data_IF_246309453482
#
_entry.id   IF_246309453482
#
_cell.length_a   1.000
_cell.length_b   1.000
_cell.length_c   1.000
_cell.angle_alpha   90.00
_cell.angle_beta   90.00
_cell.angle_gamma   90.00
#
_symmetry.space_group_name_H-M   'P 1'
#
loop_
_entity.id
_entity.type
_entity.pdbx_description
1 polymer ?
#
# COMPACT_ATOMS: atom_id res chain seq x y z
N UNK A 1 -21.87 10.20 7.48
CA UNK A 1 -20.56 9.13 8.01
C UNK A 1 -20.49 8.18 6.88
N UNK A 2 -20.06 8.28 5.48
CA UNK A 2 -19.63 7.34 4.63
C UNK A 2 -18.40 6.96 4.83
N UNK A 3 -17.88 6.22 6.07
CA UNK A 3 -16.48 6.11 6.61
C UNK A 3 -16.73 4.45 6.68
N UNK A 4 -18.22 3.57 6.40
CA UNK A 4 -18.46 2.66 6.33
C UNK A 4 -18.29 1.39 5.43
N UNK A 5 -18.71 1.53 4.57
CA UNK A 5 -18.87 0.83 3.06
C UNK A 5 -17.89 0.38 2.49
N UNK A 6 -16.38 1.12 2.79
CA UNK A 6 -15.17 0.61 2.13
C UNK A 6 -13.97 -0.03 3.41
N UNK A 7 -14.19 -0.22 4.57
CA UNK A 7 -14.00 -0.94 5.49
C UNK A 7 -13.63 -2.22 4.95
N UNK A 8 -12.13 -2.88 5.38
CA UNK A 8 -11.99 -4.04 5.42
C UNK A 8 -12.58 -5.19 6.10
N UNK A 9 -13.23 -6.19 6.20
CA UNK A 9 -13.18 -7.02 6.68
C UNK A 9 -12.34 -7.32 8.21
N UNK A 10 -12.61 -7.82 9.59
CA UNK A 10 -11.40 -7.29 10.51
C UNK A 10 -9.99 -8.79 10.12
N UNK A 11 -10.84 -9.64 9.62
CA UNK A 11 -10.08 -10.95 9.54
C UNK A 11 -8.63 -10.77 8.37
N UNK A 12 -9.54 -10.43 7.18
CA UNK A 12 -8.40 -9.73 6.62
C UNK A 12 -7.45 -9.04 6.98
N UNK A 13 -7.68 -7.26 7.73
CA UNK A 13 -6.73 -6.67 7.99
C UNK A 13 -5.88 -7.46 9.00
N UNK A 14 -6.67 -7.68 10.04
CA UNK A 14 -5.33 -8.82 10.38
C UNK A 14 -4.56 -9.74 9.75
N UNK A 15 -4.80 -10.40 8.46
CA UNK A 15 -3.73 -11.25 7.79
C UNK A 15 -3.31 -10.38 7.13
N UNK A 16 -3.51 -9.37 6.38
CA UNK A 16 -2.49 -8.05 5.87
C UNK A 16 -1.27 -7.57 6.58
N UNK A 17 -1.84 -7.12 8.02
CA UNK A 17 -1.32 -6.49 8.94
C UNK A 17 0.07 -7.73 9.52
N UNK A 18 -0.12 -8.84 9.29
CA UNK A 18 0.62 -10.27 9.77
C UNK A 18 1.48 -10.23 8.76
N UNK A 19 1.30 -10.21 7.36
CA UNK A 19 1.76 -10.46 6.33
C UNK A 19 2.85 -8.76 5.94
N UNK A 20 2.63 -7.75 6.38
CA UNK A 20 3.18 -7.18 6.67
C UNK A 20 4.36 -6.83 7.47
N UNK A 21 4.14 -7.14 8.50
CA UNK A 21 5.55 -7.23 9.52
C UNK A 21 6.23 -8.37 9.49
N UNK A 22 5.28 -9.42 9.24
CA UNK A 22 6.14 -10.78 9.18
C UNK A 22 6.08 -11.69 8.19
N UNK A 23 5.15 -11.81 7.35
CA UNK A 23 4.87 -12.72 6.67
C UNK A 23 6.21 -12.13 5.66
N UNK A 24 6.31 -11.32 4.26
CA UNK A 24 7.56 -11.51 3.74
C UNK A 24 8.96 -12.28 4.97
N UNK A 25 9.28 -11.62 5.35
CA UNK A 25 10.31 -12.22 6.04
C UNK A 25 10.12 -13.69 6.31
N UNK A 26 9.18 -14.04 7.20
CA UNK A 26 8.72 -15.75 7.63
C UNK A 26 9.27 -16.62 6.06
N UNK A 27 8.77 -16.45 5.22
CA UNK A 27 9.31 -16.67 3.46
C UNK A 27 10.57 -16.72 3.21
N UNK A 28 11.28 -15.58 3.51
CA UNK A 28 12.69 -15.62 3.03
C UNK A 28 13.38 -16.76 4.08
N UNK A 29 13.06 -16.41 5.03
CA UNK A 29 13.68 -17.35 6.23
C UNK A 29 13.36 -18.91 6.26
N UNK A 30 12.22 -19.11 5.84
CA UNK A 30 11.81 -20.71 5.37
C UNK A 30 12.34 -20.63 4.30
N UNK A 31 12.88 -20.39 3.45
CA UNK A 31 13.57 -20.97 1.83
C UNK A 31 15.08 -20.81 2.64
N UNK A 32 15.52 -20.18 3.12
CA UNK A 32 16.88 -20.28 3.63
C UNK A 32 16.99 -21.73 4.76
N UNK A 33 15.97 -21.62 5.55
CA UNK A 33 15.95 -22.77 6.60
C UNK A 33 15.97 -23.67 5.83
N UNK A 34 15.17 -23.79 4.51
CA UNK A 34 14.73 -25.38 3.83
C UNK A 34 16.27 -25.89 2.99
N UNK A 35 16.91 -24.68 2.38
CA UNK A 35 18.28 -24.50 2.03
C UNK A 35 19.31 -24.51 2.65
N UNK A 36 19.32 -24.50 3.96
CA UNK A 36 19.99 -24.98 4.99
C UNK A 36 21.43 -26.01 5.07
N UNK A 37 21.27 -27.12 4.37
CA UNK A 37 22.09 -27.99 3.84
C UNK A 37 23.47 -28.00 3.21
N UNK A 38 23.31 -26.89 2.04
CA UNK A 38 23.91 -26.19 1.25
C UNK A 38 24.97 -25.61 1.42
N UNK A 39 24.85 -24.78 2.80
CA UNK A 39 25.49 -23.84 3.79
C UNK A 39 26.53 -24.58 4.48
N UNK A 40 25.33 -25.69 5.05
CA UNK A 40 26.09 -27.00 5.87
C UNK A 40 27.28 -27.39 5.74
N UNK A 41 27.19 -28.30 4.18
CA UNK A 41 28.12 -28.98 3.63
C UNK A 41 29.62 -28.79 4.25
N UNK A 42 30.25 -29.21 4.95
CA UNK A 42 31.48 -29.42 5.86
C UNK A 42 32.89 -29.13 4.30
N UNK A 43 32.67 -29.30 3.13
CA UNK A 43 33.55 -28.90 1.94
C UNK A 43 33.47 -27.39 1.58
N UNK A 44 33.03 -26.51 2.68
CA UNK A 44 33.43 -24.67 2.68
C UNK A 44 35.21 -24.90 2.08
N UNK A 45 35.56 -25.12 1.17
CA UNK A 45 37.03 -24.42 1.03
C UNK A 45 36.32 -23.37 0.25
N UNK A 46 37.22 -22.52 1.12
CA UNK A 46 37.00 -20.70 0.50
C UNK A 46 38.11 -20.79 -0.61
N UNK A 47 38.70 -21.38 -1.54
CA UNK A 47 39.08 -21.53 -2.38
C UNK A 47 38.45 -22.26 -4.39
N UNK A 48 37.13 -22.42 -3.52
CA UNK A 48 36.36 -22.10 -4.75
C UNK A 48 35.17 -21.83 -4.57
N UNK A 49 35.08 -20.32 -4.75
CA UNK A 49 33.47 -20.14 -4.45
C UNK A 49 32.16 -20.48 -5.73
N UNK A 50 32.41 -21.84 -6.24
CA UNK A 50 31.62 -22.02 -7.20
C UNK A 50 30.85 -23.87 -6.00
N UNK A 51 31.41 -23.61 -4.92
CA UNK A 51 31.12 -25.41 -4.57
C UNK A 51 29.83 -25.75 -3.71
N UNK A 52 28.79 -24.39 -2.88
CA UNK A 52 27.87 -24.36 -1.91
C UNK A 52 27.06 -23.14 -2.02
N UNK A 53 27.72 -21.97 -2.35
CA UNK A 53 27.20 -20.57 -2.11
C UNK A 53 26.15 -20.66 -3.72
N UNK A 54 26.62 -21.41 -4.67
CA UNK A 54 25.57 -20.46 -6.02
C UNK A 54 24.42 -21.87 -5.91
N UNK A 55 24.78 -23.18 -5.74
CA UNK A 55 23.61 -23.81 -5.41
C UNK A 55 22.73 -23.70 -4.46
N UNK A 56 23.16 -23.03 -3.27
CA UNK A 56 22.24 -22.50 -2.54
C UNK A 56 21.27 -21.02 -3.05
N UNK A 57 22.18 -20.13 -3.32
CA UNK A 57 21.59 -19.28 -4.23
C UNK A 57 20.42 -19.18 -5.21
N UNK A 58 20.80 -20.19 -6.08
CA UNK A 58 19.72 -20.81 -6.93
C UNK A 58 18.53 -21.09 -6.45
N UNK A 59 18.49 -21.65 -5.53
CA UNK A 59 17.27 -22.72 -5.00
C UNK A 59 16.68 -21.52 -3.65
N UNK A 60 17.41 -20.58 -3.54
CA UNK A 60 16.84 -19.73 -2.01
C UNK A 60 16.38 -18.38 -2.95
N UNK A 61 16.55 -18.36 -3.98
CA UNK A 61 16.64 -16.68 -5.23
C UNK A 61 14.54 -16.83 -4.99
N UNK A 62 13.95 -18.25 -5.51
CA UNK A 62 12.55 -18.08 -5.42
C UNK A 62 11.55 -17.63 -4.14
N UNK A 63 11.98 -18.36 -2.82
CA UNK A 63 11.82 -17.93 -2.04
C UNK A 63 11.89 -16.19 -1.49
N UNK A 64 13.64 -15.93 -2.15
CA UNK A 64 13.79 -13.84 -1.64
C UNK A 64 12.64 -13.60 -2.68
N UNK A 65 12.21 -13.74 -3.63
CA UNK A 65 11.32 -13.23 -4.63
C UNK A 65 10.18 -12.82 -3.83
N UNK A 66 9.40 -14.34 -3.97
CA UNK A 66 8.10 -14.82 -3.05
C UNK A 66 8.05 -13.79 -1.65
N UNK A 67 8.78 -13.87 -1.07
CA UNK A 67 8.82 -13.24 0.40
C UNK A 67 8.78 -11.45 -0.21
N UNK A 68 9.58 -11.04 -0.53
CA UNK A 68 9.72 -9.62 -1.40
C UNK A 68 8.21 -9.27 -1.84
N UNK A 69 7.66 -10.42 -2.99
CA UNK A 69 6.45 -9.87 -3.37
C UNK A 69 5.56 -9.69 -2.43
N UNK A 70 5.50 -10.92 -1.67
CA UNK A 70 4.32 -10.63 -0.70
C UNK A 70 4.22 -9.63 0.58
N UNK A 71 5.43 -9.22 0.69
CA UNK A 71 5.71 -8.37 1.25
C UNK A 71 5.46 -6.89 1.10
N UNK A 72 5.57 -6.78 -0.41
CA UNK A 72 5.45 -5.18 -1.36
C UNK A 72 3.80 -5.49 -1.39
N UNK A 73 3.36 -6.69 -1.93
CA UNK A 73 1.51 -6.44 -1.96
C UNK A 73 0.54 -6.22 -0.28
N UNK A 74 1.76 -6.50 0.71
CA UNK A 74 1.24 -6.24 1.88
C UNK A 74 1.55 -4.97 2.33
N UNK A 75 2.19 -3.80 1.97
CA UNK A 75 2.62 -2.60 2.19
C UNK A 75 1.18 -2.09 1.17
N UNK A 76 1.12 -2.29 0.20
CA UNK A 76 0.48 -1.68 -0.74
C UNK A 76 -1.07 -2.09 0.05
N UNK A 77 -1.42 -3.41 0.40
CA UNK A 77 -2.83 -3.48 0.84
C UNK A 77 -2.83 -2.51 2.30
N UNK A 78 -1.81 -2.83 3.38
CA UNK A 78 -2.13 -2.30 4.25
C UNK A 78 -2.48 -0.45 4.08
N UNK A 79 -1.68 -0.01 3.04
CA UNK A 79 -1.87 1.33 3.09
C UNK A 79 -3.28 1.77 2.06
N UNK A 80 -4.02 0.74 1.16
CA UNK A 80 -5.17 0.68 0.36
C UNK A 80 -6.34 0.66 2.08
N UNK A 81 -6.36 -0.17 2.89
CA UNK A 81 -7.48 -0.34 3.81
C UNK A 81 -7.72 0.91 4.35
N UNK A 82 -6.57 2.26 4.83
CA UNK A 82 -6.48 2.93 5.45
C UNK A 82 -7.07 4.12 4.21
N UNK A 83 -6.45 4.00 3.31
CA UNK A 83 -7.08 5.46 1.93
C UNK A 83 -8.43 5.21 1.70
N UNK A 84 -9.01 3.55 1.89
CA UNK A 84 -10.21 3.24 1.42
C UNK A 84 -11.46 3.75 2.37
N UNK A 85 -10.71 3.24 4.11
CA UNK A 85 -11.44 3.89 5.14
C UNK A 85 -12.12 5.24 4.64
N UNK A 86 -11.40 6.37 4.75
CA UNK A 86 -11.48 7.77 4.83
C UNK A 86 -11.90 8.17 3.49
N UNK A 87 -11.50 7.25 2.07
CA UNK A 87 -11.82 7.80 0.94
C UNK A 87 -13.87 7.71 0.82
N UNK A 88 -13.86 9.08 -0.02
CA UNK A 88 -15.54 8.65 -0.09
C UNK A 88 -16.04 7.68 -1.23
N UNK A 89 -14.96 8.03 -2.41
CA UNK A 89 -14.85 7.06 -3.85
C UNK A 89 -13.53 7.22 -3.75
N UNK A 90 -13.28 5.64 -5.16
CA UNK A 90 -11.89 4.63 -5.26
C UNK A 90 -11.65 4.27 -6.16
N UNK A 91 -10.89 3.94 -6.74
CA UNK A 91 -11.08 2.88 -8.17
C UNK A 91 -10.74 1.86 -7.83
N UNK A 92 -10.82 0.70 -8.78
CA UNK A 92 -10.47 -0.71 -8.83
C UNK A 92 -9.03 -0.45 -8.66
N UNK A 93 -8.19 -1.82 -8.43
CA UNK A 93 -6.69 -1.80 -8.89
C UNK A 93 -6.08 -1.87 -9.90
N UNK A 94 -5.32 -1.28 -10.43
CA UNK A 94 -4.65 -1.21 -11.55
C UNK A 94 -3.43 -1.78 -11.91
N UNK A 95 -2.90 -2.23 -12.89
CA UNK A 95 -1.53 -2.00 -13.13
C UNK A 95 -1.22 -0.71 -13.60
N UNK A 96 -1.64 -0.07 -14.40
CA UNK A 96 -1.82 1.17 -15.26
C UNK A 96 -2.22 2.14 -14.76
N UNK A 97 -1.48 3.59 -14.90
CA UNK A 97 -2.48 4.78 -14.62
C UNK A 97 -3.50 4.87 -15.25
N UNK A 98 -3.34 4.42 -17.11
CA UNK A 98 -4.64 4.50 -18.15
C UNK A 98 -6.09 4.33 -17.51
N UNK A 99 -5.89 2.65 -16.81
CA UNK A 99 -6.89 1.99 -15.78
C UNK A 99 -7.73 3.05 -15.13
N UNK A 100 -6.60 3.59 -14.07
CA UNK A 100 -7.14 4.01 -12.90
C UNK A 100 -7.58 5.21 -13.21
N UNK A 101 -7.64 6.04 -14.66
CA UNK A 101 -7.71 7.28 -15.37
C UNK A 101 -9.32 7.04 -15.78
N UNK A 102 -9.42 5.08 -16.41
CA UNK A 102 -10.70 5.36 -17.25
C UNK A 102 -11.99 5.26 -16.20
N UNK A 103 -10.97 4.52 -14.59
CA UNK A 103 -11.99 4.13 -13.84
C UNK A 103 -12.65 5.19 -13.06
N UNK A 104 -11.86 6.72 -12.70
CA UNK A 104 -12.12 7.99 -12.60
C UNK A 104 -12.98 8.87 -13.52
N UNK A 105 -13.17 8.03 -14.95
CA UNK A 105 -14.08 8.82 -15.82
C UNK A 105 -15.43 8.26 -15.65
N UNK A 106 -15.57 7.06 -15.55
CA UNK A 106 -16.80 7.02 -15.29
C UNK A 106 -17.49 7.11 -14.25
N UNK A 107 -16.96 7.37 -13.02
CA UNK A 107 -17.33 7.52 -11.91
C UNK A 107 -18.07 9.54 -11.96
N UNK A 108 -19.33 9.69 -12.38
CA UNK A 108 -20.09 11.00 -12.58
C UNK A 108 -20.20 11.90 -10.92
N UNK A 109 -20.50 11.14 -10.43
CA UNK A 109 -20.57 11.65 -8.65
C UNK A 109 -19.11 12.16 -8.39
N UNK A 110 -17.70 11.95 -8.77
CA UNK A 110 -16.50 12.56 -8.46
C UNK A 110 -15.95 12.72 -9.67
N UNK A 111 -16.44 14.31 -10.70
CA UNK A 111 -15.67 14.75 -11.29
C UNK A 111 -14.24 14.77 -11.10
N UNK A 112 -13.28 13.91 -11.51
CA UNK A 112 -11.65 14.30 -10.81
C UNK A 112 -11.50 15.55 -12.39
N UNK A 113 -10.52 15.99 -11.85
CA UNK A 113 -9.72 16.92 -12.76
C UNK A 113 -8.88 15.93 -13.66
N UNK A 114 -9.01 15.19 -14.65
CA UNK A 114 -7.87 14.27 -14.72
C UNK A 114 -6.96 14.88 -15.59
N UNK A 115 -7.31 15.82 -16.39
CA UNK A 115 -6.06 16.41 -17.19
C UNK A 115 -5.22 17.41 -16.42
N UNK A 116 -5.87 17.93 -15.36
CA UNK A 116 -5.00 18.72 -14.20
C UNK A 116 -4.00 17.80 -14.00
N UNK A 117 -4.61 16.51 -13.51
CA UNK A 117 -3.76 15.88 -12.78
C UNK A 117 -2.07 14.93 -13.74
N UNK A 118 -3.05 14.68 -14.89
CA UNK A 118 -1.97 14.55 -16.31
C UNK A 118 -0.89 15.55 -16.46
N UNK A 119 -1.23 16.98 -16.47
CA UNK A 119 -0.29 17.65 -16.22
C UNK A 119 0.64 18.35 -15.39
N UNK A 120 0.32 17.96 -13.89
CA UNK A 120 0.94 18.05 -12.73
C UNK A 120 2.41 16.35 -13.02
N UNK A 121 1.64 15.24 -13.30
CA UNK A 121 2.31 14.42 -13.47
C UNK A 121 1.63 12.89 -12.68
N UNK A 122 1.64 11.93 -13.45
CA UNK A 122 1.19 10.81 -12.98
C UNK A 122 2.40 9.63 -12.63
N UNK A 123 1.89 8.36 -11.51
CA UNK A 123 2.43 7.42 -11.44
C UNK A 123 2.29 6.83 -13.57
N UNK A 124 3.25 5.88 -13.61
CA UNK A 124 3.60 5.23 -14.59
C UNK A 124 2.71 3.82 -14.80
N UNK A 125 3.74 2.63 -13.84
CA UNK A 125 3.26 1.50 -13.45
C UNK A 125 3.77 0.50 -12.18
N UNK A 126 2.55 0.04 -12.06
CA UNK A 126 2.67 -0.62 -10.11
C UNK A 126 1.23 -0.69 -10.03
N UNK A 127 1.36 -1.36 -8.61
CA UNK A 127 -0.14 -1.20 -7.96
C UNK A 127 -0.80 -0.19 -7.63
N UNK A 128 -1.81 0.07 -8.60
CA UNK A 128 -2.31 1.72 -8.37
C UNK A 128 -3.57 1.14 -7.98
N UNK A 129 -3.50 2.94 -6.97
CA UNK A 129 -5.24 2.89 -6.86
C UNK A 129 -5.76 3.86 -6.58
N UNK A 130 -6.49 4.65 -6.67
CA UNK A 130 -7.19 5.93 -7.00
C UNK A 130 -8.02 6.26 -5.81
N UNK A 131 -7.70 7.46 -5.02
CA UNK A 131 -8.81 8.13 -4.03
C UNK A 131 -9.16 9.17 -3.86
N UNK A 132 -10.47 9.31 -3.67
CA UNK A 132 -10.33 10.81 -3.75
C UNK A 132 -11.04 10.60 -1.82
N UNK A 133 -10.09 11.51 -1.25
CA UNK A 133 -10.26 12.23 0.54
C UNK A 133 -10.97 13.33 0.50
N UNK A 134 -12.31 12.86 1.29
CA UNK A 134 -13.06 13.72 1.55
C UNK A 134 -13.62 13.87 3.11
N UNK A 135 -12.07 14.80 3.79
CA UNK A 135 -12.44 14.54 5.04
C UNK A 135 -12.73 16.00 5.95
N UNK A 136 -12.42 16.71 7.09
CA UNK A 136 -13.11 17.33 7.68
C UNK A 136 -12.19 17.91 8.96
N UNK A 137 -10.70 18.51 8.25
CA UNK A 137 -10.25 19.29 9.39
C UNK A 137 -10.65 19.95 10.52
N UNK A 138 -10.01 19.89 11.45
CA UNK A 138 -10.06 20.93 12.89
C UNK A 138 -9.41 22.19 12.96
N UNK A 139 -9.18 22.76 12.24
CA UNK A 139 -8.10 23.86 12.78
C UNK A 139 -8.64 25.10 13.62
N UNK A 140 -8.60 24.83 14.53
CA UNK A 140 -8.69 25.76 15.88
C UNK A 140 -10.56 25.46 15.87
N UNK A 141 -10.98 26.61 16.05
CA UNK A 141 -12.54 27.62 15.30
C UNK A 141 -12.86 26.84 13.47
N UNK A 142 -12.09 26.93 12.87
CA UNK A 142 -12.11 26.95 11.34
C UNK A 142 -12.03 25.30 11.48
N UNK A 143 -13.18 24.23 10.30
CA UNK A 143 -13.15 23.70 9.65
C UNK A 143 -12.69 23.31 8.19
N UNK A 144 -11.84 22.65 7.53
CA UNK A 144 -11.06 22.94 6.63
C UNK A 144 -11.28 21.66 5.86
N UNK A 145 -12.17 21.59 4.87
CA UNK A 145 -12.22 20.35 4.17
C UNK A 145 -10.91 19.51 3.30
N UNK A 146 -10.55 18.61 3.99
CA UNK A 146 -9.66 18.40 2.71
C UNK A 146 -10.33 17.91 2.00
N UNK A 147 -9.99 18.00 0.39
CA UNK A 147 -10.59 18.15 -0.93
C UNK A 147 -9.74 17.55 -1.27
N UNK A 148 -8.90 16.31 -1.54
CA UNK A 148 -7.97 16.04 -2.01
C UNK A 148 -7.82 14.27 -2.72
N UNK A 149 -7.10 14.14 -3.85
CA UNK A 149 -7.28 13.18 -4.83
C UNK A 149 -5.95 12.56 -4.56
N UNK A 150 -5.99 11.06 -4.27
CA UNK A 150 -4.32 10.45 -4.19
C UNK A 150 -4.56 8.97 -4.62
N UNK A 151 -3.64 9.24 -5.10
CA UNK A 151 -3.06 7.63 -6.54
C UNK A 151 -1.84 6.90 -5.74
N UNK A 152 -2.60 5.87 -4.93
CA UNK A 152 -1.16 4.93 -4.37
C UNK A 152 -0.98 4.26 -5.13
N UNK A 153 0.75 3.67 -5.24
CA UNK A 153 1.60 3.11 -6.04
C UNK A 153 2.06 2.35 -5.26
N UNK A 154 2.33 0.79 -5.61
CA UNK A 154 2.75 0.19 -4.99
C UNK A 154 4.61 -0.36 -5.97
N UNK A 155 5.07 -0.77 -5.70
CA UNK A 155 6.06 -1.23 -6.30
C UNK A 155 6.60 -3.00 -5.96
N UNK A 156 6.66 -3.80 -6.96
CA UNK A 156 6.70 -5.30 -6.84
C UNK A 156 8.19 -5.27 -6.54
N UNK A 157 7.84 -6.09 -5.37
CA UNK A 157 9.29 -6.93 -4.89
C UNK A 157 9.84 -5.69 -3.62
N UNK A 158 9.67 -4.17 -3.73
CA UNK A 158 9.79 -3.31 -2.62
C UNK A 158 8.82 -2.74 -1.88
N UNK A 159 8.75 -3.31 -0.72
CA UNK A 159 7.54 -3.05 0.45
C UNK A 159 7.51 -1.36 1.01
N UNK A 160 7.24 -0.72 0.18
CA UNK A 160 7.38 1.31 -0.35
C UNK A 160 5.74 1.44 -1.35
N UNK A 161 5.20 2.09 -0.44
CA UNK A 161 3.77 2.49 -1.14
C UNK A 161 4.50 4.03 -1.41
N UNK A 162 4.48 4.51 -2.58
CA UNK A 162 4.62 6.10 -3.33
C UNK A 162 3.20 6.44 -3.44
N UNK A 163 2.76 7.84 -3.00
CA UNK A 163 1.51 8.38 -2.90
C UNK A 163 1.67 9.82 -3.41
N UNK A 164 1.13 9.60 -4.57
CA UNK A 164 0.82 11.12 -5.55
C UNK A 164 -0.56 11.66 -4.74
N UNK A 165 -0.41 12.51 -4.47
CA UNK A 165 -1.07 13.70 -3.83
C UNK A 165 -1.51 14.75 -4.29
N UNK A 166 -2.86 15.42 -4.86
CA UNK A 166 -3.23 15.97 -5.90
C UNK A 166 -4.02 17.19 -4.54
N UNK A 167 -3.81 18.40 -4.44
CA UNK A 167 -4.69 19.14 -3.60
C UNK A 167 -5.37 19.90 -4.76
N UNK A 168 -6.90 19.84 -4.24
CA UNK A 168 -7.74 20.76 -4.90
C UNK A 168 -8.33 21.87 -4.72
N UNK A 169 -8.52 22.46 -5.88
CA UNK A 169 -9.27 24.06 -5.21
C UNK A 169 -10.39 23.76 -5.88
N UNK A 170 -11.54 23.25 -5.65
CA UNK A 170 -13.14 23.45 -6.56
C UNK A 170 -12.64 22.13 -7.11
N UNK A 171 -12.69 22.06 -8.47
CA UNK A 171 -13.17 21.31 -9.41
C UNK A 171 -11.27 21.11 -10.14
N UNK A 172 -10.63 21.81 -9.45
CA UNK A 172 -9.10 21.67 -10.39
C UNK A 172 -8.11 21.31 -9.57
N UNK A 173 -6.85 20.96 -9.91
CA UNK A 173 -5.95 20.18 -9.55
C UNK A 173 -5.25 21.59 -9.32
N UNK A 174 -4.90 21.29 -7.81
CA UNK A 174 -3.89 22.90 -8.19
C UNK A 174 -2.20 22.59 -7.91
N UNK A 175 -2.19 21.90 -7.09
CA UNK A 175 -0.60 21.38 -6.52
C UNK A 175 -0.71 20.07 -6.80
N UNK A 176 0.33 19.18 -7.15
CA UNK A 176 1.27 17.77 -6.48
C UNK A 176 2.18 17.79 -5.47
N UNK A 177 1.75 16.97 -4.74
CA UNK A 177 2.58 16.26 -3.75
C UNK A 177 3.13 15.05 -3.50
N UNK A 178 3.89 14.58 -3.29
CA UNK A 178 4.59 12.88 -3.49
C UNK A 178 5.33 12.57 -1.60
N UNK A 179 4.37 11.53 -1.26
CA UNK A 179 4.89 10.66 -0.30
C UNK A 179 5.23 9.96 -0.56
N UNK A 180 5.84 8.75 0.31
CA UNK A 180 6.49 7.38 0.30
C UNK A 180 6.02 7.09 1.97
N UNK A 181 5.59 5.72 2.04
CA UNK A 181 5.21 5.01 3.08
C UNK A 181 6.18 3.79 2.71
N UNK A 182 7.70 3.62 4.08
CA UNK A 182 8.02 2.51 3.84
C UNK A 182 8.32 1.79 4.65
N UNK A 183 7.82 0.27 4.37
CA UNK A 183 8.03 -0.64 5.36
C UNK A 183 9.53 0.02 6.89
N UNK A 184 9.32 -0.48 7.77
CA UNK A 184 8.03 -0.77 8.69
C UNK A 184 7.60 0.15 9.74
N UNK A 185 7.32 1.12 9.07
CA UNK A 185 6.54 2.38 9.66
C UNK A 185 4.61 1.90 9.54
N UNK A 186 4.24 2.66 10.56
CA UNK A 186 3.11 2.26 10.60
C UNK A 186 2.02 2.86 9.75
N UNK A 187 1.75 2.33 8.88
CA UNK A 187 0.95 3.44 7.40
C UNK A 187 0.27 3.99 7.91
N UNK A 188 -1.00 3.67 9.13
CA UNK A 188 -1.89 4.27 9.70
C UNK A 188 -1.72 5.99 10.17
N UNK A 189 0.14 5.74 10.72
CA UNK A 189 0.78 6.51 11.52
C UNK A 189 1.42 7.62 10.59
N UNK A 190 1.80 7.23 9.89
CA UNK A 190 2.53 7.96 8.39
C UNK A 190 1.56 8.65 7.44
N UNK A 191 0.09 7.90 7.17
CA UNK A 191 -0.66 9.00 6.61
C UNK A 191 -1.55 9.89 7.20
N UNK A 192 -1.34 9.60 8.91
CA UNK A 192 -1.88 10.64 9.94
C UNK A 192 -0.68 11.84 10.05
N UNK A 193 0.67 11.50 9.82
CA UNK A 193 1.51 13.09 9.77
C UNK A 193 1.17 13.28 8.48
N UNK A 194 1.27 12.90 7.25
CA UNK A 194 1.35 13.29 5.81
C UNK A 194 -0.21 14.45 5.54
N UNK A 195 -1.37 14.07 6.53
CA UNK A 195 -2.46 14.60 5.49
C UNK A 195 -3.06 15.28 7.38
N UNK A 196 -2.37 14.98 8.56
CA UNK A 196 -2.87 16.34 9.58
C UNK A 196 -4.67 15.65 9.71
N UNK A 197 -4.33 14.95 9.94
CA UNK A 197 -5.95 13.95 10.62
C UNK A 197 -5.38 12.20 10.91
N UNK A 198 -6.26 12.17 11.91
CA UNK A 198 -6.50 10.66 12.30
C UNK A 198 -6.83 9.67 11.63
N UNK A 199 -5.89 8.83 11.03
CA UNK A 199 -5.63 7.68 9.98
C UNK A 199 -5.97 6.44 11.36
N UNK A 200 -7.27 5.84 12.12
CA UNK A 200 -7.68 4.85 12.45
C UNK A 200 -8.27 4.54 11.99
N UNK A 201 -8.26 2.71 12.45
CA UNK A 201 -8.66 1.67 11.51
C UNK A 201 -9.80 1.27 12.32
N UNK A 202 -11.22 1.11 11.81
CA UNK A 202 -12.27 0.76 12.79
C UNK A 202 -13.28 -0.46 12.21
N UNK A 203 -13.19 -1.13 13.20
CA UNK A 203 -14.22 -2.71 12.65
C UNK A 203 -15.40 -2.77 13.34
N UNK A 204 -16.45 -3.06 12.47
CA UNK A 204 -18.00 -3.57 13.02
C UNK A 204 -18.48 -4.65 12.64
N UNK A 205 -18.22 -5.55 13.41
CA UNK A 205 -19.08 -6.90 12.99
C UNK A 205 -18.31 -8.04 14.17
N UNK A 206 -17.74 -7.80 15.03
CA UNK A 206 -18.01 -8.31 16.51
C UNK A 206 -19.29 -8.21 17.44
N UNK A 207 -20.13 -7.93 17.13
CA UNK A 207 -21.78 -8.17 17.70
C UNK A 207 -21.79 -9.92 18.36
N UNK A 208 -21.13 -9.90 19.59
CA UNK A 208 -21.32 -11.09 20.06
C UNK A 208 -23.02 -10.83 20.37
N UNK A 209 -23.66 -12.23 19.78
CA UNK A 209 -24.52 -12.84 20.26
C UNK A 209 -24.14 -12.99 21.78
N UNK A 210 -24.90 -12.32 22.45
CA UNK A 210 -24.83 -12.22 23.96
C UNK A 210 -26.70 -13.23 23.87
N UNK A 211 -26.63 -13.97 25.16
CA UNK A 211 -27.77 -14.27 25.68
C UNK A 211 -28.26 -12.93 26.71
#
# INVERSE_FOLDING_TARGET
>A
MVYLEHGPEYGAYLITIAFYYIGGLGIILYGAYLNRNYLLKKEFKFTDIRGGLWPFFKRFLPWLFIGLLVWSVSAFKATDYYLSLYSFTMTETHLTSTEVFEDMKVDEFYRFDIEGIQKLGTPSTGLLKGYKLLDSKKEGLIVRRVDQVVIAQGYPFLPVVKLYIYEMEGKRVKELKTAYLFYPQSPGGRLSELFDFPFEMFFWGGGGVGP
#
